data_IF_332976428560
#
_entry.id   IF_332976428560
#
_cell.length_a   1.000
_cell.length_b   1.000
_cell.length_c   1.000
_cell.angle_alpha   90.00
_cell.angle_beta   90.00
_cell.angle_gamma   90.00
#
_symmetry.space_group_name_H-M   'P 1'
#
loop_
_entity.id
_entity.type
_entity.pdbx_description
1 polymer ?
#
# COMPACT_ATOMS: atom_id res chain seq x y z
N UNK A 1 -65.48 -15.12 33.82
CA UNK A 1 -64.78 -14.88 34.09
C UNK A 1 -62.78 -15.29 34.45
N UNK A 2 -62.84 -16.03 35.39
CA UNK A 2 -61.71 -17.15 35.58
C UNK A 2 -61.08 -17.76 34.18
N UNK A 3 -61.87 -17.95 33.32
CA UNK A 3 -61.35 -18.35 31.94
C UNK A 3 -60.83 -17.47 30.94
N UNK A 4 -61.50 -16.17 31.21
CA UNK A 4 -60.65 -14.70 30.63
C UNK A 4 -59.67 -14.79 31.28
N UNK A 5 -59.54 -14.55 32.37
CA UNK A 5 -58.48 -14.01 33.30
C UNK A 5 -56.83 -14.89 32.74
N UNK A 6 -57.32 -16.68 32.72
CA UNK A 6 -56.45 -17.20 32.33
C UNK A 6 -56.31 -17.46 31.00
N UNK A 7 -56.88 -16.95 30.11
CA UNK A 7 -56.39 -16.60 28.74
C UNK A 7 -55.65 -15.31 28.34
N UNK A 8 -55.66 -14.38 29.96
CA UNK A 8 -54.87 -12.96 29.62
C UNK A 8 -53.73 -13.18 30.27
N UNK A 9 -53.63 -13.88 30.89
CA UNK A 9 -52.58 -14.35 31.75
C UNK A 9 -51.95 -15.10 30.68
N UNK A 10 -51.96 -16.29 29.52
CA UNK A 10 -51.68 -17.09 28.55
C UNK A 10 -50.62 -16.03 27.68
N UNK A 11 -51.66 -15.10 27.39
CA UNK A 11 -51.74 -13.97 26.23
C UNK A 11 -50.24 -13.15 26.72
N UNK A 12 -50.37 -12.65 28.35
CA UNK A 12 -49.25 -12.08 28.56
C UNK A 12 -47.94 -12.82 28.29
N UNK A 13 -47.85 -14.12 29.07
CA UNK A 13 -47.00 -14.72 29.38
C UNK A 13 -46.17 -15.31 27.79
N UNK A 14 -46.95 -15.46 27.15
CA UNK A 14 -46.36 -15.79 25.55
C UNK A 14 -45.69 -14.27 24.99
N UNK A 15 -46.62 -13.43 25.31
CA UNK A 15 -45.60 -12.34 24.70
C UNK A 15 -44.04 -11.21 25.52
N UNK A 16 -44.42 -12.04 26.81
CA UNK A 16 -42.73 -11.55 27.11
C UNK A 16 -41.74 -12.76 26.66
N UNK A 17 -42.10 -14.16 27.04
CA UNK A 17 -41.07 -15.01 26.23
C UNK A 17 -41.15 -14.40 24.91
N UNK A 18 -41.62 -14.05 24.00
CA UNK A 18 -41.50 -13.84 22.58
C UNK A 18 -40.74 -12.32 22.60
N UNK A 19 -40.87 -11.66 23.44
CA UNK A 19 -39.87 -10.38 23.72
C UNK A 19 -38.65 -10.39 24.72
N UNK A 20 -38.67 -11.77 25.00
CA UNK A 20 -37.04 -12.34 25.61
C UNK A 20 -36.38 -12.99 24.63
N UNK A 21 -37.47 -13.59 23.98
CA UNK A 21 -36.51 -14.42 23.01
C UNK A 21 -35.89 -13.22 21.51
N UNK A 22 -36.76 -12.24 21.65
CA UNK A 22 -36.33 -11.02 20.25
C UNK A 22 -35.33 -10.72 21.09
N UNK A 23 -35.28 -10.13 22.34
CA UNK A 23 -34.08 -9.59 22.99
C UNK A 23 -32.72 -10.14 22.88
N UNK A 24 -32.89 -11.66 23.14
CA UNK A 24 -31.51 -12.49 23.59
C UNK A 24 -31.00 -12.57 21.72
N UNK A 25 -32.11 -12.52 20.92
CA UNK A 25 -31.74 -12.93 19.66
C UNK A 25 -30.68 -11.67 18.92
N UNK A 26 -31.58 -10.39 19.45
CA UNK A 26 -30.56 -8.95 18.98
C UNK A 26 -29.39 -9.17 19.68
N UNK A 27 -29.17 -9.18 21.12
CA UNK A 27 -28.01 -9.57 21.91
C UNK A 27 -27.08 -10.30 21.33
N UNK A 28 -27.39 -11.86 20.62
CA UNK A 28 -26.75 -12.56 20.23
C UNK A 28 -26.17 -11.62 18.89
N UNK A 29 -27.05 -11.48 17.83
CA UNK A 29 -26.75 -10.94 16.59
C UNK A 29 -25.85 -9.75 16.99
N UNK A 30 -25.78 -9.06 17.42
CA UNK A 30 -24.70 -7.45 17.92
C UNK A 30 -23.48 -8.49 18.69
N UNK A 31 -23.89 -9.38 19.48
CA UNK A 31 -22.05 -10.08 19.88
C UNK A 31 -21.54 -10.47 18.91
N UNK A 32 -22.46 -11.46 17.96
CA UNK A 32 -21.75 -11.98 16.49
C UNK A 32 -21.05 -10.77 15.59
N UNK A 33 -21.65 -9.73 15.60
CA UNK A 33 -21.04 -8.88 14.79
C UNK A 33 -19.86 -7.86 15.43
N UNK A 34 -20.15 -7.41 16.40
CA UNK A 34 -19.09 -7.29 17.58
C UNK A 34 -17.65 -8.25 17.58
N UNK A 35 -17.76 -9.85 17.32
CA UNK A 35 -16.70 -10.17 17.07
C UNK A 35 -16.40 -10.58 15.79
N UNK A 36 -17.10 -10.64 14.56
CA UNK A 36 -16.70 -10.21 13.48
C UNK A 36 -15.62 -9.36 13.21
N UNK A 37 -16.40 -8.32 13.76
CA UNK A 37 -15.50 -6.78 13.62
C UNK A 37 -14.06 -6.65 13.91
N UNK A 38 -14.14 -7.20 15.41
CA UNK A 38 -12.72 -6.81 16.15
C UNK A 38 -12.05 -8.36 15.41
N UNK A 39 -12.50 -10.03 14.65
CA UNK A 39 -11.69 -10.64 13.84
C UNK A 39 -11.05 -9.87 12.80
N UNK A 40 -11.92 -9.19 11.78
CA UNK A 40 -11.64 -8.52 10.87
C UNK A 40 -10.39 -7.17 11.24
N UNK A 41 -10.22 -6.64 12.39
CA UNK A 41 -9.52 -5.64 12.60
C UNK A 41 -7.72 -6.75 12.97
N UNK A 42 -8.01 -7.39 13.90
CA UNK A 42 -7.04 -8.61 14.40
C UNK A 42 -6.06 -8.95 12.76
N UNK A 43 -7.38 -9.80 12.08
CA UNK A 43 -6.85 -9.86 10.86
C UNK A 43 -5.78 -9.01 9.70
N UNK A 44 -6.54 -7.66 10.01
CA UNK A 44 -5.77 -6.64 9.25
C UNK A 44 -4.35 -6.57 10.01
N UNK A 45 -4.55 -6.57 11.27
CA UNK A 45 -3.19 -5.81 11.60
C UNK A 45 -2.59 -6.87 11.54
N UNK A 46 -2.37 -8.23 11.80
CA UNK A 46 -1.60 -9.64 11.56
C UNK A 46 -1.11 -9.41 9.84
N UNK A 47 -1.89 -9.07 9.35
CA UNK A 47 -1.40 -9.02 7.66
C UNK A 47 0.08 -7.86 7.63
N UNK A 48 -0.68 -6.58 8.45
CA UNK A 48 0.29 -5.25 8.09
C UNK A 48 1.16 -5.61 8.71
N UNK A 49 1.51 -6.16 10.31
CA UNK A 49 2.66 -6.59 11.12
C UNK A 49 3.44 -7.85 9.86
N UNK A 50 2.61 -9.15 9.32
CA UNK A 50 3.70 -9.77 8.70
C UNK A 50 4.15 -9.42 7.69
N UNK A 51 3.81 -8.35 6.75
CA UNK A 51 4.00 -7.52 5.79
C UNK A 51 5.34 -6.68 6.05
N UNK A 52 4.88 -5.95 7.28
CA UNK A 52 6.52 -5.19 7.59
C UNK A 52 7.50 -5.83 7.70
N UNK A 53 7.37 -7.25 8.73
CA UNK A 53 8.55 -7.96 9.11
C UNK A 53 8.83 -8.54 7.79
N UNK A 54 8.35 -9.17 6.63
CA UNK A 54 9.03 -9.74 5.71
C UNK A 54 9.77 -8.11 4.72
N UNK A 55 8.75 -7.14 4.61
CA UNK A 55 9.74 -5.85 4.18
C UNK A 55 10.97 -5.47 4.76
N UNK A 56 11.37 -5.31 6.08
CA UNK A 56 12.30 -5.61 6.82
C UNK A 56 13.44 -6.86 6.32
N UNK A 57 12.91 -7.89 6.50
CA UNK A 57 13.74 -9.25 6.32
C UNK A 57 14.39 -9.15 4.79
N UNK A 58 13.85 -8.26 4.31
CA UNK A 58 14.31 -8.02 2.32
C UNK A 58 14.82 -7.37 2.68
N UNK A 59 14.61 -6.15 3.33
CA UNK A 59 16.06 -5.25 3.62
C UNK A 59 17.16 -5.65 3.77
N UNK A 60 17.25 -6.00 4.98
CA UNK A 60 18.38 -6.81 5.90
C UNK A 60 19.30 -7.60 4.88
N UNK A 61 18.42 -8.42 3.48
CA UNK A 61 18.85 -9.14 2.72
C UNK A 61 19.82 -8.42 1.80
N UNK A 62 19.39 -6.49 1.52
CA UNK A 62 20.14 -6.38 0.97
C UNK A 62 18.95 -5.95 -0.67
N UNK A 63 17.55 -6.92 -0.75
CA UNK A 63 16.94 -6.64 -1.70
C UNK A 63 16.49 -5.26 -2.50
N UNK A 64 16.27 -4.43 -1.18
CA UNK A 64 16.34 -2.97 -1.54
C UNK A 64 17.00 -2.74 -2.46
N UNK A 65 18.36 -2.84 -2.18
CA UNK A 65 19.51 -2.00 -3.12
C UNK A 65 19.42 -2.41 -4.50
N UNK A 66 19.14 -3.83 -4.61
CA UNK A 66 19.24 -4.70 -5.43
C UNK A 66 17.45 -3.96 -6.24
N UNK A 67 16.48 -3.98 -5.88
CA UNK A 67 15.75 -3.31 -6.71
C UNK A 67 16.53 -1.68 -7.02
N UNK A 68 16.60 -0.94 -6.29
CA UNK A 68 16.97 0.71 -6.62
C UNK A 68 17.53 0.26 -7.59
N UNK A 69 18.89 -0.22 -7.67
CA UNK A 69 19.86 -0.58 -8.81
C UNK A 69 19.22 -0.94 -10.62
N UNK A 70 18.34 -1.76 -10.34
CA UNK A 70 17.68 -2.30 -11.33
C UNK A 70 16.49 -1.42 -11.77
N UNK A 71 16.48 -0.21 -11.51
CA UNK A 71 15.87 1.32 -11.73
C UNK A 71 16.30 1.88 -11.95
N UNK A 72 17.82 2.50 -11.15
CA UNK A 72 18.81 3.20 -11.95
C UNK A 72 19.44 2.58 -13.26
N UNK A 73 19.41 1.68 -13.45
CA UNK A 73 20.63 1.08 -14.57
C UNK A 73 18.98 1.06 -16.01
N UNK A 74 17.70 1.03 -15.15
CA UNK A 74 16.57 1.43 -16.42
C UNK A 74 16.78 2.42 -16.99
N UNK A 75 16.47 3.60 -16.16
CA UNK A 75 16.91 4.84 -16.44
C UNK A 75 17.99 5.30 -17.09
N UNK A 76 19.24 4.91 -16.52
CA UNK A 76 20.74 5.15 -17.20
C UNK A 76 20.39 4.71 -18.85
N UNK A 77 19.97 3.48 -19.01
CA UNK A 77 19.90 3.18 -20.31
C UNK A 77 19.01 3.85 -21.15
N UNK A 78 17.61 4.14 -20.38
CA UNK A 78 16.97 4.94 -21.71
C UNK A 78 17.26 6.76 -21.43
N UNK A 79 18.08 7.30 -20.72
CA UNK A 79 18.81 8.42 -20.55
C UNK A 79 19.67 9.14 -22.31
N UNK A 80 18.82 9.78 -22.59
CA UNK A 80 19.84 10.50 -23.65
C UNK A 80 20.67 11.55 -23.19
N UNK A 81 22.09 11.79 -23.11
CA UNK A 81 22.84 12.28 -22.66
C UNK A 81 22.74 13.70 -23.28
N UNK A 82 22.18 14.66 -22.28
CA UNK A 82 22.33 16.23 -23.48
C UNK A 82 23.80 16.72 -23.54
N UNK A 83 24.55 17.56 -23.93
CA UNK A 83 25.98 18.14 -24.33
C UNK A 83 26.01 18.88 -23.00
N UNK A 84 24.90 19.10 -22.60
CA UNK A 84 25.03 20.09 -21.27
C UNK A 84 25.55 19.12 -19.97
N UNK A 85 25.43 17.59 -19.76
CA UNK A 85 25.57 17.01 -18.85
C UNK A 85 27.34 16.76 -18.71
N UNK A 86 27.76 17.45 -17.70
CA UNK A 86 28.48 17.50 -17.42
C UNK A 86 28.94 16.13 -16.29
N UNK A 87 30.57 15.71 -16.22
CA UNK A 87 31.18 14.57 -14.94
C UNK A 87 30.65 14.10 -14.06
N UNK A 88 30.15 13.46 -13.16
CA UNK A 88 29.76 13.83 -11.59
C UNK A 88 28.24 14.18 -11.57
N UNK A 89 27.60 14.32 -12.26
CA UNK A 89 26.23 14.43 -12.49
C UNK A 89 25.23 13.31 -10.96
N UNK A 90 25.15 14.43 -10.40
CA UNK A 90 24.59 13.47 -9.45
C UNK A 90 22.60 14.09 -8.58
N UNK A 91 22.00 13.78 -9.21
CA UNK A 91 20.18 14.44 -9.04
C UNK A 91 19.55 13.50 -8.07
N UNK A 92 18.64 13.80 -7.59
CA UNK A 92 17.67 13.39 -6.66
C UNK A 92 16.60 13.03 -7.69
N UNK A 93 15.96 11.64 -7.80
CA UNK A 93 14.62 11.87 -8.35
C UNK A 93 13.87 11.07 -7.94
N UNK A 94 12.41 11.51 -7.64
CA UNK A 94 11.03 11.08 -7.12
C UNK A 94 10.70 10.53 -8.26
N UNK A 95 10.12 9.61 -7.96
CA UNK A 95 9.11 9.14 -9.00
C UNK A 95 8.15 8.11 -8.22
N UNK A 96 6.34 8.88 -8.92
CA UNK A 96 5.84 7.78 -8.29
C UNK A 96 4.75 7.05 -9.69
N UNK A 97 4.79 5.64 -8.82
CA UNK A 97 4.30 4.70 -9.80
C UNK A 97 3.37 3.80 -9.08
N UNK A 98 2.39 3.44 -10.22
CA UNK A 98 1.45 2.55 -10.01
C UNK A 98 1.78 0.85 -10.01
N UNK A 99 0.83 -0.10 -9.62
CA UNK A 99 1.75 -1.73 -9.48
C UNK A 99 1.75 -1.81 -10.77
N UNK A 100 2.48 -2.43 -11.67
CA UNK A 100 2.95 -2.99 -12.86
C UNK A 100 4.10 -2.14 -13.21
N UNK A 101 4.39 -1.23 -12.10
CA UNK A 101 5.65 -0.65 -12.70
C UNK A 101 5.56 1.12 -13.35
N UNK A 102 4.13 1.39 -14.04
CA UNK A 102 3.45 2.30 -14.64
C UNK A 102 4.27 3.73 -14.12
N UNK A 103 4.89 4.25 -15.03
CA UNK A 103 5.48 5.97 -14.41
C UNK A 103 4.03 6.45 -14.15
N UNK A 104 4.04 6.96 -12.90
CA UNK A 104 2.32 8.55 -13.37
C UNK A 104 2.79 9.86 -12.98
N UNK A 105 3.90 10.23 -12.75
CA UNK A 105 4.55 11.41 -11.96
C UNK A 105 6.33 11.10 -11.37
N UNK A 106 7.07 12.42 -12.19
CA UNK A 106 8.33 12.51 -12.15
C UNK A 106 8.94 13.91 -11.35
N UNK A 107 9.61 14.17 -10.09
CA UNK A 107 10.07 14.95 -9.86
C UNK A 107 11.85 15.04 -9.71
N UNK A 108 12.45 15.80 -10.12
CA UNK A 108 14.06 16.55 -9.78
C UNK A 108 13.87 17.03 -8.51
N UNK A 109 14.48 16.26 -7.35
CA UNK A 109 14.97 17.37 -6.37
C UNK A 109 15.91 17.91 -6.13
N UNK A 110 17.26 17.94 -5.43
CA UNK A 110 18.36 18.53 -5.57
C UNK A 110 19.33 17.48 -6.92
N UNK A 111 19.51 18.36 -7.37
CA UNK A 111 20.35 17.80 -8.33
C UNK A 111 21.77 19.53 -9.23
N UNK A 112 22.58 18.85 -9.65
CA UNK A 112 24.07 19.37 -9.89
C UNK A 112 23.72 20.01 -11.35
N UNK A 113 22.94 19.03 -12.04
CA UNK A 113 22.45 19.51 -13.46
C UNK A 113 22.00 20.87 -14.13
N UNK A 114 21.86 21.20 -14.98
CA UNK A 114 21.37 22.25 -15.51
C UNK A 114 19.96 21.75 -15.82
N UNK A 115 18.78 22.75 -16.23
CA UNK A 115 16.77 22.47 -16.44
C UNK A 115 17.70 21.75 -17.30
N UNK A 116 18.16 21.83 -18.62
CA UNK A 116 18.08 20.88 -19.66
C UNK A 116 18.33 19.60 -19.32
N UNK A 117 19.30 19.74 -18.30
CA UNK A 117 19.74 17.83 -18.18
C UNK A 117 19.01 17.42 -17.03
N UNK A 118 18.00 18.10 -16.31
CA UNK A 118 16.56 17.91 -15.30
C UNK A 118 15.85 16.89 -16.01
N UNK A 119 15.42 17.68 -17.03
CA UNK A 119 14.20 17.57 -18.10
C UNK A 119 15.06 16.30 -18.92
N UNK A 120 15.92 16.30 -19.17
CA UNK A 120 16.44 15.11 -20.09
C UNK A 120 16.39 13.34 -19.33
N UNK A 121 16.55 13.83 -17.81
CA UNK A 121 16.14 12.51 -16.76
C UNK A 121 14.94 12.66 -16.47
N UNK A 122 14.08 13.47 -16.23
CA UNK A 122 12.63 13.62 -16.24
C UNK A 122 11.92 12.33 -17.47
N UNK A 123 12.51 12.97 -19.00
CA UNK A 123 12.18 11.86 -20.04
C UNK A 123 12.46 10.28 -20.26
N UNK A 124 13.81 10.26 -19.58
CA UNK A 124 14.18 9.03 -19.63
C UNK A 124 13.67 7.88 -18.40
N UNK A 125 13.01 8.41 -17.12
CA UNK A 125 12.09 7.69 -16.57
C UNK A 125 10.97 7.18 -17.33
N UNK A 126 10.06 8.43 -17.65
CA UNK A 126 9.18 8.45 -18.56
C UNK A 126 9.29 7.49 -19.58
N UNK A 127 10.66 7.21 -20.44
CA UNK A 127 11.04 6.53 -21.77
C UNK A 127 11.29 4.64 -20.73
N UNK A 128 11.40 4.71 -19.55
CA UNK A 128 12.39 3.26 -18.58
C UNK A 128 10.62 2.81 -18.14
N UNK A 129 9.41 3.63 -18.11
CA UNK A 129 8.03 2.84 -18.03
C UNK A 129 7.80 1.49 -19.18
N UNK A 130 7.27 0.40 -18.55
CA UNK A 130 7.32 0.35 -17.24
C UNK A 130 8.36 0.02 -16.46
N UNK A 131 8.48 0.75 -14.91
CA UNK A 131 9.86 0.07 -14.11
C UNK A 131 9.86 -1.12 -13.55
N UNK A 132 11.42 -1.40 -13.47
CA UNK A 132 11.07 -3.04 -13.29
C UNK A 132 10.71 -3.62 -12.13
N UNK A 133 9.68 -4.36 -11.88
CA UNK A 133 9.17 -4.64 -10.19
C UNK A 133 10.47 -5.02 -9.28
N UNK A 134 10.10 -5.38 -8.42
CA UNK A 134 11.30 -5.56 -6.78
C UNK A 134 11.34 -7.19 -7.19
N UNK A 135 12.66 -7.35 -6.41
CA UNK A 135 12.78 -9.22 -6.49
C UNK A 135 11.73 -9.94 -5.56
N UNK A 136 11.45 -8.97 -4.20
CA UNK A 136 10.24 -9.36 -2.95
C UNK A 136 9.00 -8.18 -3.81
N UNK A 137 8.04 -8.58 -3.75
CA UNK A 137 6.70 -8.11 -3.84
C UNK A 137 6.59 -6.65 -2.48
N UNK A 138 6.60 -7.45 -1.31
CA UNK A 138 6.70 -6.73 -0.45
C UNK A 138 7.70 -4.99 -0.29
N UNK A 139 8.26 -4.94 -0.94
CA UNK A 139 9.47 -4.24 -1.87
C UNK A 139 8.76 -2.72 -2.23
N UNK A 140 7.82 -3.11 -2.91
CA UNK A 140 6.98 -2.21 -3.74
C UNK A 140 6.59 -1.01 -3.30
N UNK A 141 6.51 0.19 -3.93
CA UNK A 141 6.70 1.43 -3.06
C UNK A 141 6.11 2.04 -4.90
N UNK A 142 5.32 3.15 -4.24
CA UNK A 142 4.69 3.74 -4.62
C UNK A 142 5.03 4.87 -5.23
N UNK A 143 5.90 5.39 -3.93
CA UNK A 143 6.46 6.46 -4.01
C UNK A 143 8.18 6.35 -4.49
N UNK A 144 9.02 6.38 -4.76
CA UNK A 144 10.39 6.31 -5.28
C UNK A 144 11.31 7.25 -5.22
N UNK A 145 12.27 7.33 -4.36
CA UNK A 145 13.34 7.99 -4.58
C UNK A 145 14.86 7.37 -4.53
N UNK A 146 15.56 7.82 -6.02
CA UNK A 146 16.85 7.26 -5.80
C UNK A 146 17.51 8.69 -6.59
N UNK A 147 18.89 7.95 -6.69
CA UNK A 147 20.13 9.25 -6.95
C UNK A 147 20.41 8.78 -8.28
N UNK A 148 20.46 9.91 -9.34
CA UNK A 148 20.95 9.18 -10.28
C UNK A 148 22.13 9.46 -10.98
N UNK A 149 23.26 8.87 -10.89
CA UNK A 149 24.76 8.99 -10.83
C UNK A 149 25.17 8.39 -12.38
N UNK A 150 24.96 8.37 -13.47
CA UNK A 150 25.02 8.38 -14.58
C UNK A 150 26.99 8.04 -14.72
N UNK A 151 27.50 6.74 -15.01
CA UNK A 151 28.61 6.84 -15.17
C UNK A 151 29.69 7.79 -16.41
N UNK A 152 30.56 8.54 -16.12
CA UNK A 152 31.16 8.85 -17.21
C UNK A 152 31.58 8.38 -18.43
#
# INVERSE_FOLDING_TARGET
>A
RKAEEERLAKIREEQRQAEEARKREEERRQAEAAAREKARVEAELQAQIALEEQRMAAERSGLLGQYIALIQQRVTRSWIRPPEAQPGLDCEVYVQQIPGGDVVDVRIGRCNGSDVVKRSIESAVYRASPLPGPPDPSLFERNLVFDFKPED
#
